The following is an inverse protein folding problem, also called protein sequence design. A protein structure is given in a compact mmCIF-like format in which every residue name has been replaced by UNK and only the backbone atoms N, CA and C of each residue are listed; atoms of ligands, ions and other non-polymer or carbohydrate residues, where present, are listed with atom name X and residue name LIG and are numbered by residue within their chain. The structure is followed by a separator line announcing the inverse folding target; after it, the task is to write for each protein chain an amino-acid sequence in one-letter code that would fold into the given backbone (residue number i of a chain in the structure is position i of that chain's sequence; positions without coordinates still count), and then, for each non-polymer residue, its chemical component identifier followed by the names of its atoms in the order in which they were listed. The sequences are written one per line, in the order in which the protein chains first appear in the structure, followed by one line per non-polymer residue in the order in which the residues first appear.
data_IF_385940849726
#
_entry.id   IF_385940849726
#
_cell.length_a   1.000
_cell.length_b   1.000
_cell.length_c   1.000
_cell.angle_alpha   90.00
_cell.angle_beta   90.00
_cell.angle_gamma   90.00
#
_symmetry.space_group_name_H-M   'P 1'
#
loop_
_entity.id
_entity.type
_entity.pdbx_description
1 polymer ?
#
# COMPACT_ATOMS: atom_id res chain seq x y z
N UNK A 1 -2.26 -18.78 24.31
CA UNK A 1 -2.33 -18.34 22.89
C UNK A 1 -1.07 -17.70 22.57
N UNK A 2 0.49 -18.10 21.96
CA UNK A 2 1.21 -16.53 21.69
C UNK A 2 1.34 -16.03 20.69
N UNK A 3 0.98 -14.91 20.61
CA UNK A 3 1.13 -13.82 19.12
C UNK A 3 2.57 -14.28 18.96
N UNK A 4 1.61 -14.39 17.60
CA UNK A 4 2.82 -15.19 16.64
C UNK A 4 3.36 -13.35 15.81
N UNK A 5 4.86 -13.32 16.46
CA UNK A 5 5.94 -12.36 15.69
C UNK A 5 5.76 -12.09 14.21
N UNK A 6 4.94 -10.70 14.05
CA UNK A 6 5.44 -10.40 12.72
C UNK A 6 6.41 -9.93 12.45
N UNK A 7 7.54 -10.24 11.72
CA UNK A 7 9.32 -10.09 10.87
C UNK A 7 9.21 -8.96 10.85
N UNK A 8 9.54 -7.74 10.04
CA UNK A 8 9.77 -6.90 9.44
C UNK A 8 11.34 -7.30 8.60
N UNK A 9 11.82 -7.86 8.11
CA UNK A 9 13.40 -7.83 7.37
C UNK A 9 13.30 -6.58 5.99
N UNK A 10 14.01 -5.72 6.43
CA UNK A 10 14.62 -4.91 5.30
C UNK A 10 16.25 -5.27 5.15
N UNK A 11 16.43 -4.87 4.09
CA UNK A 11 17.73 -5.18 3.90
C UNK A 11 18.59 -4.06 4.30
N UNK A 12 19.31 -3.64 4.81
CA UNK A 12 20.08 -2.63 5.01
C UNK A 12 19.64 -1.66 6.41
N UNK A 13 19.16 -2.23 7.45
CA UNK A 13 18.68 -1.14 8.72
C UNK A 13 17.96 -1.75 9.80
N UNK A 14 18.61 -1.53 11.07
CA UNK A 14 17.71 -2.04 12.08
C UNK A 14 16.66 -1.26 12.43
N UNK A 15 15.73 -1.96 12.72
CA UNK A 15 14.34 -1.49 12.85
C UNK A 15 13.99 -0.51 14.71
N UNK A 16 14.47 0.63 14.05
CA UNK A 16 14.19 1.52 15.34
C UNK A 16 12.92 2.18 15.49
N UNK A 17 12.45 1.58 16.85
CA UNK A 17 10.94 2.02 17.38
C UNK A 17 11.81 3.30 17.91
N UNK A 18 10.95 4.45 17.20
CA UNK A 18 10.70 5.39 17.96
C UNK A 18 10.36 6.15 16.62
N UNK A 19 9.15 7.13 17.19
CA UNK A 19 8.70 8.13 16.23
C UNK A 19 8.65 7.87 14.99
N UNK A 20 7.27 8.58 13.75
CA UNK A 20 7.31 8.93 12.48
C UNK A 20 8.06 9.58 12.12
N UNK A 21 9.29 8.25 11.59
CA UNK A 21 10.01 9.03 10.70
C UNK A 21 9.51 9.63 9.45
N UNK A 22 9.72 11.59 9.62
CA UNK A 22 9.65 11.78 8.36
C UNK A 22 10.09 11.83 6.83
N UNK A 23 11.32 10.90 7.31
CA UNK A 23 11.75 10.82 5.79
C UNK A 23 11.61 9.24 5.20
N UNK A 24 10.83 8.09 5.85
CA UNK A 24 10.15 7.20 5.85
C UNK A 24 9.03 7.26 4.41
N UNK A 25 9.14 6.32 3.34
CA UNK A 25 8.43 5.96 2.66
C UNK A 25 6.94 5.44 3.05
N UNK A 26 6.91 4.43 3.95
CA UNK A 26 5.81 3.92 4.70
C UNK A 26 6.65 4.10 6.37
N UNK A 27 5.78 4.67 7.45
CA UNK A 27 5.99 4.71 9.05
C UNK A 27 4.06 4.28 9.21
N UNK A 28 4.10 3.21 10.37
CA UNK A 28 3.44 2.69 10.83
C UNK A 28 2.82 3.15 12.67
N UNK A 29 2.59 3.51 13.13
CA UNK A 29 2.58 3.33 14.82
C UNK A 29 1.49 3.01 15.35
N UNK A 30 1.41 1.69 16.27
CA UNK A 30 0.32 1.25 16.98
C UNK A 30 -0.82 1.09 16.04
N UNK A 31 -0.70 0.13 15.11
CA UNK A 31 -1.85 -0.39 13.95
C UNK A 31 -2.40 -1.25 14.81
N UNK A 32 -3.55 -1.07 14.81
CA UNK A 32 -4.64 -2.36 15.46
C UNK A 32 -5.64 -2.25 14.57
N UNK A 33 -6.06 -3.96 14.03
CA UNK A 33 -7.20 -4.00 13.24
C UNK A 33 -7.69 -5.19 13.38
N UNK A 34 -9.19 -5.17 13.63
CA UNK A 34 -9.98 -6.24 14.51
C UNK A 34 -11.00 -6.38 13.04
N UNK A 35 -11.27 -8.19 13.02
CA UNK A 35 -12.23 -8.50 12.34
C UNK A 35 -13.05 -9.07 13.63
N UNK A 36 -14.28 -8.49 13.70
CA UNK A 36 -15.31 -8.87 14.25
C UNK A 36 -15.03 -8.78 15.74
N UNK A 37 -14.75 -10.07 16.30
CA UNK A 37 -14.56 -10.07 17.85
C UNK A 37 -12.79 -10.70 18.31
N UNK A 38 -12.12 -10.61 17.02
CA UNK A 38 -10.79 -11.15 17.18
C UNK A 38 -9.58 -9.89 16.49
N UNK A 39 -9.29 -9.96 17.40
CA UNK A 39 -7.49 -8.53 16.60
C UNK A 39 -6.81 -9.42 15.74
N UNK A 40 -6.64 -9.19 14.80
CA UNK A 40 -5.90 -9.55 13.72
C UNK A 40 -4.52 -8.66 13.57
N UNK A 41 -4.20 -7.61 14.30
CA UNK A 41 -3.26 -6.98 14.21
C UNK A 41 -3.33 -6.65 15.68
N UNK A 42 -2.19 -6.47 16.54
CA UNK A 42 -2.74 -5.75 17.85
C UNK A 42 -1.21 -4.40 18.10
N UNK A 43 -1.37 -3.21 17.93
CA UNK A 43 -0.42 -2.60 18.01
C UNK A 43 1.41 -2.64 17.35
N UNK A 44 1.05 -2.35 16.08
CA UNK A 44 1.81 -3.39 15.33
C UNK A 44 2.93 -1.74 14.59
N UNK A 45 3.92 -1.40 15.22
CA UNK A 45 5.33 -0.65 14.58
C UNK A 45 5.50 -1.04 13.16
N UNK A 46 5.73 -0.30 12.42
CA UNK A 46 7.03 -0.38 11.27
C UNK A 46 7.47 0.54 10.82
N UNK A 47 8.71 0.64 9.97
CA UNK A 47 9.10 2.06 9.42
C UNK A 47 10.04 1.67 8.27
N UNK A 48 9.61 1.76 7.08
CA UNK A 48 10.61 1.09 5.87
C UNK A 48 11.39 2.01 5.55
N UNK A 49 12.37 2.01 5.33
CA UNK A 49 14.02 2.70 4.50
C UNK A 49 13.40 3.35 2.99
N UNK A 50 13.83 4.44 2.90
CA UNK A 50 13.45 5.03 1.60
C UNK A 50 14.41 4.29 0.62
N UNK A 51 14.14 4.07 -1.13
CA UNK A 51 14.84 3.41 -2.01
C UNK A 51 15.55 1.80 -1.54
N UNK A 52 14.60 1.32 -1.36
CA UNK A 52 15.20 0.01 -0.41
C UNK A 52 14.25 -1.05 -0.79
N UNK A 53 13.78 -2.41 -0.59
CA UNK A 53 13.43 -3.50 -0.86
C UNK A 53 13.01 -3.86 0.47
N UNK A 54 12.01 -3.54 1.11
CA UNK A 54 11.44 -4.34 2.11
C UNK A 54 10.10 -5.48 2.03
N UNK A 55 10.33 -6.56 2.76
CA UNK A 55 9.50 -7.31 2.66
C UNK A 55 8.81 -7.68 4.43
N UNK A 56 7.61 -8.53 4.31
CA UNK A 56 6.97 -9.05 5.47
C UNK A 56 7.40 -10.16 5.50
N UNK A 57 7.73 -10.96 6.47
CA UNK A 57 7.71 -12.34 6.27
C UNK A 57 6.99 -12.92 7.19
N UNK A 58 6.26 -14.34 7.46
CA UNK A 58 5.84 -14.77 8.33
C UNK A 58 5.04 -15.92 8.41
N UNK A 59 4.62 -16.79 9.03
CA UNK A 59 3.53 -17.69 8.81
C UNK A 59 2.49 -17.52 8.05
N UNK A 60 1.41 -18.43 7.13
CA UNK A 60 0.04 -18.06 6.84
C UNK A 60 -0.73 -17.58 8.56
N UNK A 61 -1.30 -17.01 7.50
CA UNK A 61 -2.42 -16.39 9.19
C UNK A 61 -1.66 -15.12 10.13
N UNK A 62 -0.07 -15.03 9.88
CA UNK A 62 0.44 -13.64 10.82
C UNK A 62 -0.18 -12.57 10.91
N UNK A 63 -1.02 -12.32 9.79
CA UNK A 63 -1.61 -11.08 9.91
C UNK A 63 -0.89 -9.63 8.37
N UNK A 64 0.06 -10.29 7.48
CA UNK A 64 0.87 -9.92 6.95
C UNK A 64 0.27 -9.27 5.69
N UNK A 65 -1.07 -9.56 5.16
CA UNK A 65 -1.44 -9.08 4.29
C UNK A 65 -3.05 -8.00 4.85
N UNK A 66 -3.59 -8.31 6.15
CA UNK A 66 -4.05 -7.35 6.96
C UNK A 66 -3.35 -6.22 7.26
N UNK A 67 -2.00 -6.24 7.63
CA UNK A 67 -0.95 -5.06 7.89
C UNK A 67 -0.80 -4.06 6.67
N UNK A 68 -0.68 -4.82 5.10
CA UNK A 68 -0.55 -4.17 4.47
C UNK A 68 -1.71 -3.79 3.59
N UNK A 69 -2.95 -4.07 3.85
CA UNK A 69 -4.30 -3.67 3.87
C UNK A 69 -4.40 -2.66 4.05
N UNK A 70 -4.35 -2.52 5.79
CA UNK A 70 -4.55 -1.32 6.47
C UNK A 70 -3.65 -0.31 6.68
N UNK A 71 -2.35 -0.52 6.60
CA UNK A 71 -0.93 0.36 6.55
C UNK A 71 -1.44 1.25 5.23
N UNK A 72 -1.73 0.64 3.72
CA UNK A 72 -2.83 1.46 3.10
C UNK A 72 -4.14 1.81 2.80
N UNK A 73 -4.80 1.83 3.85
CA UNK A 73 -6.28 2.48 3.97
C UNK A 73 -7.01 1.39 3.18
N UNK A 74 -7.11 0.12 2.78
CA UNK A 74 -7.54 -0.97 2.26
C UNK A 74 -8.59 -1.31 2.73
N UNK A 75 -8.69 -1.13 4.19
CA UNK A 75 -9.07 -1.88 5.01
C UNK A 75 -9.36 -0.90 6.42
N UNK A 76 -10.18 -0.31 7.44
CA UNK A 76 -9.70 0.48 8.52
C UNK A 76 -9.36 -0.12 9.71
N UNK A 77 -8.73 0.45 10.20
CA UNK A 77 -7.84 0.23 11.42
C UNK A 77 -8.70 0.80 12.57
N UNK A 78 -8.45 -0.03 13.88
CA UNK A 78 -9.28 0.18 14.78
C UNK A 78 -8.42 1.20 15.70
N UNK A 79 -7.07 1.09 15.88
CA UNK A 79 -6.10 2.58 15.90
C UNK A 79 -4.65 2.35 15.55
N UNK A 80 -4.21 3.08 15.73
CA UNK A 80 -2.49 3.81 15.23
C UNK A 80 -2.60 4.87 13.95
N UNK A 81 -0.98 5.06 13.92
CA UNK A 81 -0.99 6.04 13.00
C UNK A 81 -0.11 5.52 11.93
N UNK A 82 -0.43 6.05 10.75
CA UNK A 82 0.01 5.77 9.04
C UNK A 82 0.78 7.52 8.60
N UNK A 83 1.92 7.07 8.11
CA UNK A 83 2.72 8.24 7.08
C UNK A 83 3.11 7.64 6.33
N UNK A 84 3.05 8.39 5.33
CA UNK A 84 3.68 8.67 4.12
C UNK A 84 4.57 9.83 3.39
N UNK A 85 5.78 9.38 3.85
CA UNK A 85 7.49 10.63 3.54
C UNK A 85 6.58 11.89 4.64
N UNK A 86 6.13 11.36 6.10
CA UNK A 86 5.32 12.08 6.75
C UNK A 86 4.11 12.61 7.09
N UNK A 87 3.97 12.74 5.87
CA UNK A 87 2.52 13.72 5.66
C UNK A 87 1.10 12.15 6.28
N UNK A 88 0.19 12.37 6.27
CA UNK A 88 -1.33 11.50 6.50
C UNK A 88 -1.00 10.91 5.06
N UNK A 89 -1.49 9.57 5.49
CA UNK A 89 -2.00 8.62 4.27
C UNK A 89 -3.26 8.97 3.45
N UNK A 90 -4.12 9.84 4.22
CA UNK A 90 -5.43 10.78 2.81
C UNK A 90 -4.75 11.39 2.30
N UNK A 91 -3.74 12.29 2.70
CA UNK A 91 -2.91 13.38 2.07
C UNK A 91 -2.20 12.69 1.02
N UNK A 92 -1.49 11.48 0.99
CA UNK A 92 -0.48 10.81 -0.09
C UNK A 92 -0.65 9.74 -1.04
N UNK A 93 -2.18 9.52 -0.86
CA UNK A 93 -2.37 8.33 -2.04
C UNK A 93 -2.14 8.31 -3.10
N UNK A 94 -1.57 9.40 -3.69
CA UNK A 94 -0.87 9.64 -5.37
C UNK A 94 0.60 9.18 -5.07
N UNK A 95 1.04 9.01 -4.44
CA UNK A 95 2.35 8.38 -4.03
C UNK A 95 2.46 6.93 -3.53
N UNK A 96 1.20 5.82 -3.98
CA UNK A 96 1.36 4.76 -3.08
C UNK A 96 0.51 4.26 -4.86
N UNK A 97 1.28 3.04 -4.73
CA UNK A 97 1.06 1.96 -5.66
C UNK A 97 0.65 0.44 -5.05
N UNK A 98 -0.33 0.01 -5.26
CA UNK A 98 -0.72 -1.43 -4.83
C UNK A 98 -1.20 -2.52 -5.67
N UNK A 99 -0.28 -3.70 -5.56
CA UNK A 99 -0.46 -4.20 -6.83
C UNK A 99 -0.78 -5.92 -6.13
N UNK A 100 -2.08 -6.30 -5.88
CA UNK A 100 -2.51 -7.49 -5.37
C UNK A 100 -2.14 -8.56 -5.85
N UNK A 101 -1.91 -9.70 -4.85
CA UNK A 101 -1.48 -10.94 -5.73
C UNK A 101 -2.52 -11.66 -6.11
N UNK A 102 -3.55 -11.67 -6.32
CA UNK A 102 -4.60 -12.00 -7.08
C UNK A 102 -5.78 -10.33 -7.11
N UNK A 103 -5.48 -10.07 -8.47
CA UNK A 103 -6.23 -9.34 -9.20
C UNK A 103 -7.77 -9.88 -9.49
N UNK A 104 -9.17 -9.97 -8.82
CA UNK A 104 -10.29 -10.67 -9.96
C UNK A 104 -10.53 -9.54 -10.88
N UNK A 105 -9.88 -10.06 -12.46
CA UNK A 105 -10.84 -9.69 -13.25
C UNK A 105 -12.07 -10.02 -13.60
N UNK A 106 -13.04 -9.07 -13.99
CA UNK A 106 -13.98 -9.78 -14.53
C UNK A 106 -13.85 -9.27 -16.05
N UNK A 107 -13.93 -10.66 -16.92
CA UNK A 107 -13.65 -10.61 -17.81
C UNK A 107 -14.34 -10.39 -19.31
N UNK A 108 -16.07 -10.27 -18.48
CA UNK A 108 -17.18 -9.27 -19.12
C UNK A 108 -16.80 -8.02 -19.08
N UNK A 109 -16.27 -7.54 -18.45
CA UNK A 109 -16.43 -6.40 -18.92
C UNK A 109 -15.37 -5.47 -19.78
N UNK A 110 -16.46 -4.95 -20.63
CA UNK A 110 -15.50 -4.55 -22.15
C UNK A 110 -14.99 -3.24 -21.59
N UNK A 111 -13.39 -3.99 -21.36
CA UNK A 111 -12.33 -3.04 -21.28
C UNK A 111 -10.84 -3.32 -21.65
N UNK A 112 -9.99 -2.37 -22.70
CA UNK A 112 -8.71 -3.16 -23.47
C UNK A 112 -7.81 -2.35 -21.84
N UNK A 113 -6.47 -3.19 -22.20
CA UNK A 113 -5.33 -3.33 -20.77
C UNK A 113 -4.61 -1.89 -21.53
N UNK A 114 -5.21 -0.72 -22.29
CA UNK A 114 -4.89 0.40 -22.22
C UNK A 114 -5.40 1.33 -21.10
N UNK A 115 -7.12 1.05 -21.46
CA UNK A 115 -8.27 1.67 -20.73
C UNK A 115 -7.57 1.34 -18.89
N UNK A 116 -7.57 0.28 -18.77
CA UNK A 116 -6.85 -0.19 -17.38
C UNK A 116 -5.62 0.68 -16.77
N UNK A 117 -4.57 0.81 -17.79
CA UNK A 117 -3.27 2.18 -17.63
C UNK A 117 -4.23 3.18 -17.22
N UNK A 118 -4.99 3.97 -18.12
CA UNK A 118 -5.20 4.74 -18.36
C UNK A 118 -5.91 5.42 -16.91
N UNK A 119 -6.21 4.64 -16.01
CA UNK A 119 -7.65 4.45 -14.85
C UNK A 119 -6.30 5.21 -13.86
N UNK A 120 -5.08 4.84 -14.18
CA UNK A 120 -4.46 4.95 -12.94
C UNK A 120 -4.11 6.92 -13.01
N UNK A 121 -4.53 7.08 -14.26
CA UNK A 121 -4.03 8.82 -14.50
C UNK A 121 -5.69 9.27 -14.39
N UNK A 122 -6.78 8.92 -14.13
CA UNK A 122 -7.66 9.48 -13.79
C UNK A 122 -7.98 10.63 -12.24
N UNK A 123 -6.76 9.92 -11.56
CA UNK A 123 -7.04 11.18 -10.24
C UNK A 123 -6.50 12.64 -10.71
N UNK A 124 -5.65 12.43 -11.65
CA UNK A 124 -4.33 13.76 -12.33
C UNK A 124 -5.89 14.63 -13.00
N UNK A 125 -6.42 13.47 -13.93
CA UNK A 125 -7.98 13.85 -15.43
C UNK A 125 -8.82 14.69 -14.40
N UNK A 126 -8.90 14.29 -13.00
CA UNK A 126 -10.78 14.86 -12.82
C UNK A 126 -11.61 13.95 -13.80
N UNK A 127 -13.16 13.87 -13.20
CA UNK A 127 -14.28 12.94 -13.50
C UNK A 127 -14.33 13.19 -15.44
N UNK A 128 -14.16 14.71 -15.60
CA UNK A 128 -14.49 15.34 -16.82
C UNK A 128 -13.57 15.88 -18.18
N UNK A 129 -12.30 15.15 -17.54
CA UNK A 129 -11.61 15.77 -18.73
C UNK A 129 -10.77 14.65 -19.64
N UNK A 130 -10.85 14.54 -21.02
CA UNK A 130 -10.86 13.88 -21.99
C UNK A 130 -8.89 13.53 -21.64
N UNK A 131 -8.97 12.38 -22.04
CA UNK A 131 -8.18 11.59 -22.12
C UNK A 131 -6.89 12.38 -23.21
N UNK A 132 -5.75 13.04 -22.80
CA UNK A 132 -5.01 13.37 -23.73
C UNK A 132 -4.11 12.70 -24.60
N UNK A 133 -3.56 13.31 -26.02
CA UNK A 133 -2.56 12.23 -26.54
C UNK A 133 -1.30 12.30 -25.91
N UNK A 134 -0.94 13.30 -25.16
CA UNK A 134 0.16 13.04 -24.94
C UNK A 134 -0.35 11.90 -22.97
N UNK A 135 -1.02 11.39 -22.65
CA UNK A 135 -1.28 10.65 -21.49
C UNK A 135 -1.67 8.62 -21.97
N UNK A 136 -2.45 8.87 -23.44
CA UNK A 136 -2.28 7.81 -23.82
C UNK A 136 -0.95 7.51 -24.62
N UNK A 137 -0.07 8.42 -25.17
CA UNK A 137 1.11 7.77 -25.43
C UNK A 137 1.85 7.15 -23.98
N UNK A 138 1.72 8.40 -23.01
CA UNK A 138 2.83 7.30 -21.51
C UNK A 138 2.07 6.33 -21.24
N UNK A 139 1.28 5.97 -21.50
CA UNK A 139 0.32 4.74 -20.91
C UNK A 139 0.74 3.62 -21.92
N UNK A 140 1.45 4.13 -23.28
CA UNK A 140 2.02 2.88 -23.81
C UNK A 140 2.77 2.73 -23.78
N UNK A 141 3.67 3.62 -23.32
CA UNK A 141 5.47 4.05 -22.98
C UNK A 141 5.82 2.87 -21.68
N UNK A 142 4.25 3.31 -20.55
CA UNK A 142 4.30 1.99 -19.79
C UNK A 142 4.57 0.95 -19.84
N UNK A 143 3.27 0.38 -20.68
CA UNK A 143 3.10 -0.94 -21.11
C UNK A 143 4.63 -1.51 -21.57
N UNK A 144 5.44 -0.74 -22.72
CA UNK A 144 6.20 -1.26 -23.24
C UNK A 144 7.19 -1.80 -22.08
N UNK A 145 7.21 -1.15 -21.25
CA UNK A 145 8.11 -1.78 -20.51
C UNK A 145 8.06 -3.05 -19.70
N UNK A 146 6.75 -3.68 -19.59
CA UNK A 146 6.31 -4.72 -19.01
C UNK A 146 6.02 -6.02 -19.76
#
# INVERSE_FOLDING_TARGET
MTAETLTLAASGGTATPAGLDPTSPLAVRGLTVSYVEKPALFSVDATFPAGAMSAIVGPNGAGKSTFLKAALGLIPAVSGEVRVFGAPLAASRERIAYVPQRASIDWDFPTTVIDVVLMGRYRKLGLFRRVSKAERAAALDALARV
#
